data_IF_736659006024
#
_entry.id   IF_736659006024
#
_cell.length_a   1.000
_cell.length_b   1.000
_cell.length_c   1.000
_cell.angle_alpha   90.00
_cell.angle_beta   90.00
_cell.angle_gamma   90.00
#
_symmetry.space_group_name_H-M   'P 1'
#
loop_
_entity.id
_entity.type
_entity.pdbx_description
1 polymer ?
#
# COMPACT_ATOMS: atom_id res chain seq x y z
N UNK A 1 -5.48 -22.71 15.94
CA UNK A 1 -6.43 -21.63 15.44
C UNK A 1 -5.69 -21.00 14.91
N UNK A 2 -5.77 -20.93 12.98
CA UNK A 2 -4.73 -20.36 11.91
C UNK A 2 -5.40 -18.86 12.32
N UNK A 3 -3.84 -17.91 12.45
CA UNK A 3 -4.68 -16.58 12.42
C UNK A 3 -4.67 -15.49 11.22
N UNK A 4 -5.72 -16.35 10.41
CA UNK A 4 -6.41 -15.50 9.39
C UNK A 4 -6.13 -14.40 8.66
N UNK A 5 -5.80 -13.13 9.94
CA UNK A 5 -5.66 -11.86 9.73
C UNK A 5 -5.19 -11.26 7.89
N UNK A 6 -6.15 -10.54 7.32
CA UNK A 6 -4.94 -9.90 6.20
C UNK A 6 -4.66 -8.38 6.54
N UNK A 7 -3.60 -8.22 6.21
CA UNK A 7 -2.90 -6.83 6.28
C UNK A 7 -3.97 -5.93 6.31
N UNK A 8 -3.64 -4.74 7.42
CA UNK A 8 -4.81 -3.85 7.71
C UNK A 8 -4.51 -2.25 6.64
N UNK A 9 -4.17 -2.31 5.54
CA UNK A 9 -3.47 -1.26 4.91
C UNK A 9 -4.21 -0.14 4.83
N UNK A 10 -4.21 1.35 5.25
CA UNK A 10 -3.16 1.63 5.61
C UNK A 10 -3.01 1.30 7.20
N UNK A 11 -1.70 0.92 8.05
CA UNK A 11 -1.47 0.76 9.49
C UNK A 11 -0.32 1.82 9.95
N UNK A 12 -0.68 1.77 11.27
CA UNK A 12 0.46 2.77 11.96
C UNK A 12 0.76 2.48 12.92
N UNK A 13 2.70 2.17 13.20
CA UNK A 13 3.85 1.74 13.82
C UNK A 13 4.42 2.71 14.09
N UNK A 14 4.90 2.87 14.98
CA UNK A 14 5.66 3.92 16.14
C UNK A 14 5.53 5.29 14.98
N UNK A 15 4.40 6.04 14.87
CA UNK A 15 3.81 6.74 15.04
C UNK A 15 4.02 7.29 13.27
N UNK A 16 4.11 6.07 12.16
CA UNK A 16 4.02 6.61 10.72
C UNK A 16 3.25 5.77 10.64
N UNK A 17 2.95 5.84 9.22
CA UNK A 17 1.83 4.97 8.63
C UNK A 17 2.20 4.48 7.87
N UNK A 18 1.74 3.57 7.57
CA UNK A 18 2.20 2.32 6.09
C UNK A 18 1.31 1.85 5.37
N UNK A 19 1.80 2.48 3.84
CA UNK A 19 0.43 1.56 2.79
C UNK A 19 1.03 -0.08 2.05
N UNK A 20 2.02 -0.45 2.99
CA UNK A 20 2.40 -0.97 2.18
C UNK A 20 3.50 -2.51 3.62
N UNK A 21 3.72 -3.54 2.93
CA UNK A 21 4.88 -4.26 4.01
C UNK A 21 5.96 -3.54 4.00
N UNK A 22 6.24 -3.57 5.79
CA UNK A 22 7.53 -2.65 6.23
C UNK A 22 8.53 -3.78 6.04
N UNK A 23 9.53 -3.09 5.02
CA UNK A 23 10.54 -4.02 5.23
C UNK A 23 11.67 -3.67 6.21
N UNK A 24 12.24 -5.01 7.07
CA UNK A 24 12.53 -5.32 7.86
C UNK A 24 14.22 -5.76 8.00
N UNK A 25 14.79 -5.50 9.08
CA UNK A 25 16.37 -6.30 8.63
C UNK A 25 16.24 -8.10 8.82
N UNK A 26 14.93 -8.04 9.12
CA UNK A 26 14.76 -9.70 9.11
C UNK A 26 14.63 -10.27 7.45
N UNK A 27 14.77 -11.28 6.85
CA UNK A 27 14.37 -11.46 5.35
C UNK A 27 12.92 -11.67 5.07
N UNK A 28 12.46 -11.24 5.44
CA UNK A 28 10.70 -11.19 5.79
C UNK A 28 10.49 -9.82 6.08
N UNK A 29 9.20 -9.46 5.03
CA UNK A 29 8.81 -8.05 5.51
C UNK A 29 7.77 -8.45 6.04
N UNK A 30 6.46 -7.85 6.78
CA UNK A 30 5.69 -7.54 7.75
C UNK A 30 4.34 -6.50 7.79
N UNK A 31 3.51 -6.83 8.13
CA UNK A 31 2.42 -5.99 8.04
C UNK A 31 1.88 -6.17 9.56
N UNK A 32 0.79 -4.91 9.76
CA UNK A 32 -0.02 -5.27 11.40
C UNK A 32 -1.89 -5.30 10.34
N UNK A 33 -2.14 -6.57 11.59
CA UNK A 33 -3.52 -6.75 11.05
C UNK A 33 -4.43 -6.06 11.81
N UNK A 34 -3.86 -4.83 12.15
CA UNK A 34 -4.47 -3.57 12.90
C UNK A 34 -4.29 -2.19 12.15
N UNK A 35 -5.68 -1.44 11.67
CA UNK A 35 -4.82 0.02 12.06
C UNK A 35 -3.88 0.86 12.59
N UNK A 36 -4.03 1.00 13.64
CA UNK A 36 -3.17 1.01 14.57
C UNK A 36 -2.36 -0.23 15.25
N UNK A 37 -1.05 -0.33 15.46
CA UNK A 37 -0.55 -1.77 15.72
C UNK A 37 -0.82 -1.82 17.10
N UNK A 38 -1.08 -2.80 17.39
CA UNK A 38 -1.13 -3.47 18.98
C UNK A 38 -0.77 -4.71 19.26
N UNK A 39 -0.04 -5.06 18.63
CA UNK A 39 0.80 -6.66 18.51
C UNK A 39 0.38 -7.56 17.88
N UNK A 40 -0.69 -7.42 16.92
CA UNK A 40 -0.83 -8.06 15.73
C UNK A 40 -0.49 -7.80 14.75
N UNK A 41 0.58 -9.19 13.93
CA UNK A 41 0.87 -8.57 12.84
C UNK A 41 1.42 -10.11 12.06
N UNK A 42 1.32 -9.80 10.94
CA UNK A 42 1.76 -11.17 10.43
C UNK A 42 3.43 -10.75 9.25
N UNK A 43 3.52 -11.59 8.55
CA UNK A 43 5.02 -11.99 7.54
C UNK A 43 3.92 -11.60 6.13
N UNK A 44 4.29 -10.94 5.48
CA UNK A 44 3.43 -10.53 4.38
C UNK A 44 3.80 -11.69 3.24
N UNK A 45 3.20 -12.12 2.83
CA UNK A 45 2.70 -12.95 1.16
C UNK A 45 2.32 -12.45 -0.03
N UNK A 46 3.05 -13.14 -0.54
CA UNK A 46 2.39 -12.28 -2.25
C UNK A 46 1.35 -11.98 -2.72
N UNK A 47 0.10 -12.47 -1.41
CA UNK A 47 -1.27 -11.70 -1.60
C UNK A 47 -1.14 -10.57 -0.67
N UNK A 48 -0.05 -10.19 0.02
CA UNK A 48 -0.41 -8.85 1.52
C UNK A 48 -0.14 -7.67 0.42
N UNK A 49 -0.74 -7.36 -0.62
CA UNK A 49 -0.15 -6.01 -1.60
C UNK A 49 -1.59 -5.26 -1.36
N UNK A 50 -1.43 -3.95 -0.92
CA UNK A 50 -2.32 -2.68 -0.91
C UNK A 50 -2.92 -2.68 -1.88
N UNK A 51 -4.35 -2.24 -1.75
CA UNK A 51 -5.47 -1.87 -2.61
C UNK A 51 -5.10 -0.17 -3.08
N UNK A 52 -5.56 -0.42 -4.35
CA UNK A 52 -5.50 1.20 -5.39
C UNK A 52 -5.90 2.31 -3.87
N UNK A 53 -6.24 3.00 -3.99
CA UNK A 53 -6.60 4.64 -3.43
C UNK A 53 -7.69 4.94 -4.31
N UNK A 54 -8.94 4.39 -5.34
CA UNK A 54 -9.48 4.91 -5.79
C UNK A 54 -10.60 5.97 -5.57
N UNK A 55 -10.92 7.11 -5.66
CA UNK A 55 -10.03 8.07 -6.39
C UNK A 55 -9.12 8.29 -6.49
N UNK A 56 -7.54 8.54 -7.11
CA UNK A 56 -6.57 9.29 -6.60
C UNK A 56 -6.25 10.16 -7.53
N UNK A 57 -5.81 11.35 -6.97
CA UNK A 57 -5.72 12.37 -7.34
C UNK A 57 -3.90 12.78 -7.87
N UNK A 58 -3.60 13.03 -9.12
CA UNK A 58 -2.15 12.77 -9.71
C UNK A 58 -2.06 14.07 -10.61
N UNK A 59 -1.13 14.71 -10.47
CA UNK A 59 -0.88 16.15 -11.44
C UNK A 59 -2.17 17.33 -11.22
N UNK A 60 -2.70 17.52 -12.62
CA UNK A 60 -4.02 17.95 -12.35
C UNK A 60 -5.43 17.15 -12.69
N UNK A 61 -5.15 15.52 -12.68
CA UNK A 61 -6.25 14.70 -12.86
C UNK A 61 -6.93 13.96 -11.64
N UNK A 62 -7.59 13.27 -11.88
CA UNK A 62 -8.66 12.61 -11.13
C UNK A 62 -8.43 10.76 -11.67
N UNK A 63 -7.85 9.90 -11.20
CA UNK A 63 -7.96 8.89 -11.89
C UNK A 63 -9.14 7.40 -11.09
N UNK A 64 -10.13 7.24 -11.37
CA UNK A 64 -11.05 6.08 -10.76
C UNK A 64 -10.33 4.42 -11.19
N UNK A 65 -9.11 4.26 -11.78
CA UNK A 65 -8.32 2.84 -12.63
C UNK A 65 -7.02 3.16 -12.71
N UNK A 66 -6.14 2.47 -12.95
CA UNK A 66 -4.88 1.99 -12.93
C UNK A 66 -4.69 3.05 -14.61
N UNK A 67 -3.61 4.04 -14.33
CA UNK A 67 -3.17 4.68 -15.31
C UNK A 67 -1.42 4.59 -15.53
N UNK A 68 -1.09 4.60 -16.99
CA UNK A 68 0.27 4.72 -17.35
C UNK A 68 0.87 5.88 -17.38
N UNK A 69 0.20 7.05 -16.93
CA UNK A 69 0.22 8.53 -17.06
C UNK A 69 1.64 8.60 -16.12
N UNK A 70 2.62 9.66 -16.96
CA UNK A 70 3.88 9.86 -16.22
C UNK A 70 5.10 8.28 -16.43
N UNK A 71 4.88 7.39 -16.90
CA UNK A 71 5.52 6.03 -16.91
C UNK A 71 6.12 6.16 -18.36
N UNK A 72 7.31 5.87 -18.17
CA UNK A 72 7.74 5.62 -20.13
C UNK A 72 7.92 4.33 -21.18
N UNK A 73 7.34 3.58 -20.14
CA UNK A 73 7.72 2.23 -19.89
C UNK A 73 6.00 1.44 -20.47
N UNK A 74 5.38 2.39 -20.97
CA UNK A 74 3.39 1.71 -20.68
C UNK A 74 3.10 0.88 -19.31
N UNK A 75 3.76 0.73 -18.29
CA UNK A 75 2.79 -0.13 -17.01
C UNK A 75 2.53 0.91 -16.42
N UNK A 76 0.72 0.14 -16.30
CA UNK A 76 0.03 1.29 -15.83
C UNK A 76 0.20 1.03 -14.02
N UNK A 77 0.03 1.60 -13.66
CA UNK A 77 0.31 2.10 -11.98
C UNK A 77 -1.20 2.64 -10.96
N UNK A 78 -1.24 2.74 -9.87
CA UNK A 78 -1.92 3.49 -9.35
C UNK A 78 -1.77 4.23 -7.78
N UNK A 79 -2.22 4.75 -7.16
CA UNK A 79 -1.68 5.60 -6.09
C UNK A 79 -2.58 4.64 -4.81
N UNK A 80 -1.55 4.53 -3.73
CA UNK A 80 -2.46 3.65 -2.18
C UNK A 80 -2.49 4.61 -1.42
N UNK A 81 -2.87 6.08 -2.00
CA UNK A 81 -3.27 7.17 -1.33
C UNK A 81 -4.36 8.02 -2.26
N UNK A 82 -5.23 8.54 -1.66
CA UNK A 82 -6.33 9.90 -2.19
C UNK A 82 -5.14 11.08 -2.72
N UNK A 83 -4.29 11.28 -2.57
CA UNK A 83 -3.43 12.41 -2.60
C UNK A 83 -1.98 12.27 -3.14
N UNK A 84 -1.94 11.65 -4.21
CA UNK A 84 -0.48 11.23 -4.80
C UNK A 84 0.51 12.48 -4.85
N UNK A 85 0.14 13.44 -5.22
CA UNK A 85 1.05 14.81 -5.31
C UNK A 85 1.52 15.22 -4.06
N UNK A 86 0.92 15.08 -3.03
CA UNK A 86 1.33 14.89 -1.38
C UNK A 86 2.10 14.14 -1.38
N UNK A 87 1.65 12.04 -1.26
CA UNK A 87 2.39 11.35 -0.35
C UNK A 87 2.99 10.42 -1.31
N UNK A 88 2.85 10.28 -2.64
CA UNK A 88 4.23 9.84 -3.32
C UNK A 88 4.01 8.10 -3.36
N UNK A 89 3.13 7.76 -3.14
CA UNK A 89 2.85 6.11 -2.45
C UNK A 89 2.40 5.92 -3.77
N UNK A 90 2.91 4.28 -4.32
CA UNK A 90 1.94 4.02 -5.46
C UNK A 90 2.63 2.73 -5.82
N UNK A 91 1.75 1.67 -6.39
CA UNK A 91 2.19 0.67 -7.02
C UNK A 91 1.88 0.45 -8.16
N UNK A 92 2.74 -0.93 -9.11
CA UNK A 92 2.24 -1.02 -10.51
C UNK A 92 1.05 -1.87 -10.17
N UNK A 93 0.30 -1.45 -11.65
CA UNK A 93 -0.72 -2.12 -11.24
C UNK A 93 -0.51 -4.17 -11.76
N UNK A 94 -1.56 -5.20 -12.16
CA UNK A 94 -0.87 -6.41 -11.98
C UNK A 94 -1.81 -6.47 -13.80
#
# INVERSE_FOLDING_TARGET
MKHEGKCAFPFRYKRRTFYSCIRSSSKHDWCSLNKTYQGYWKYCGKQDIADCAFPFWYKRMIYRECTDDGNLFGKKWCSLTQNFNKDGIWRYCD
#
